data_IF_723969381115
#
_entry.id   IF_723969381115
#
_cell.length_a   1.000
_cell.length_b   1.000
_cell.length_c   1.000
_cell.angle_alpha   90.00
_cell.angle_beta   90.00
_cell.angle_gamma   90.00
#
_symmetry.space_group_name_H-M   'P 1'
#
loop_
_entity.id
_entity.type
_entity.pdbx_description
1 polymer ?
#
# COMPACT_ATOMS: atom_id res chain seq x y z
N UNK A 1 -0.32 8.83 10.32
CA UNK A 1 -0.23 8.46 8.88
C UNK A 1 1.17 8.86 8.59
N UNK A 2 1.94 7.82 7.59
CA UNK A 2 3.30 7.69 7.33
C UNK A 2 3.60 8.23 5.38
N UNK A 3 4.55 8.14 5.45
CA UNK A 3 5.25 8.80 3.92
C UNK A 3 4.90 7.29 3.20
N UNK A 4 5.31 7.07 2.28
CA UNK A 4 5.81 6.15 1.04
C UNK A 4 6.49 5.61 1.15
N UNK A 5 7.62 6.09 1.81
CA UNK A 5 9.22 5.39 2.38
C UNK A 5 8.74 4.57 4.10
N UNK A 6 8.00 4.59 4.30
CA UNK A 6 7.92 3.76 5.34
C UNK A 6 7.78 1.95 5.57
N UNK A 7 8.28 1.96 6.24
CA UNK A 7 8.05 0.19 6.36
C UNK A 7 6.86 -0.20 7.24
N UNK A 8 6.00 -0.89 6.10
CA UNK A 8 4.71 -1.00 7.23
C UNK A 8 4.48 -2.17 7.15
N UNK A 9 3.97 -1.88 9.45
CA UNK A 9 3.17 -3.65 9.79
C UNK A 9 2.32 -4.26 9.21
N UNK A 10 1.87 -5.52 9.50
CA UNK A 10 0.80 -6.16 9.45
C UNK A 10 -0.77 -5.23 9.54
N UNK A 11 -1.56 -4.93 8.76
CA UNK A 11 -3.21 -4.15 8.65
C UNK A 11 -2.82 -2.76 8.51
N UNK A 12 -1.76 -2.27 8.13
CA UNK A 12 -1.35 -1.07 7.98
C UNK A 12 -2.35 -0.89 6.45
N UNK A 13 -2.97 0.26 6.36
CA UNK A 13 -3.60 0.61 5.14
C UNK A 13 -2.75 1.25 4.18
N UNK A 14 -2.34 0.89 2.65
CA UNK A 14 -1.80 1.25 1.87
C UNK A 14 -2.80 2.05 0.91
N UNK A 15 -1.91 3.01 0.79
CA UNK A 15 -2.88 4.57 -0.25
C UNK A 15 -2.24 4.18 -1.92
N UNK A 16 -2.72 4.06 -3.23
CA UNK A 16 -1.85 4.59 -3.90
C UNK A 16 -2.30 5.84 -4.57
N UNK A 17 -1.94 6.48 -5.56
CA UNK A 17 -1.93 7.43 -6.42
C UNK A 17 -1.01 7.33 -7.42
N UNK A 18 -1.64 6.81 -8.59
CA UNK A 18 -0.56 6.03 -9.56
C UNK A 18 -0.15 7.46 -10.45
N UNK A 19 -0.93 8.73 -10.75
CA UNK A 19 -0.54 9.23 -11.41
C UNK A 19 0.35 10.40 -11.07
N UNK A 20 0.82 10.89 -9.67
CA UNK A 20 1.24 11.39 -8.93
C UNK A 20 0.30 12.77 -9.11
N UNK A 21 -0.63 12.86 -8.70
CA UNK A 21 -1.55 13.71 -8.70
C UNK A 21 -1.74 14.81 -7.50
N UNK A 22 -1.31 13.48 -6.31
CA UNK A 22 -1.67 14.23 -5.19
C UNK A 22 -3.51 13.53 -4.58
N UNK A 23 -3.98 12.64 -5.35
CA UNK A 23 -5.09 12.33 -5.17
C UNK A 23 -4.89 10.55 -5.44
N UNK A 24 -5.69 9.68 -4.07
CA UNK A 24 -5.48 9.00 -3.85
C UNK A 24 -6.80 7.64 -4.69
N UNK A 25 -6.18 6.80 -6.08
CA UNK A 25 -6.85 6.25 -6.62
C UNK A 25 -7.09 5.11 -6.24
N UNK A 26 -6.25 4.49 -5.35
CA UNK A 26 -6.69 3.02 -4.93
C UNK A 26 -6.22 2.85 -3.42
N UNK A 27 -6.64 1.49 -2.54
CA UNK A 27 -6.29 1.44 -1.51
C UNK A 27 -6.57 -0.37 -1.29
N UNK A 28 -5.26 -0.77 -0.28
CA UNK A 28 -5.27 -1.74 0.15
C UNK A 28 -5.04 -2.25 1.37
N UNK A 29 -4.62 -3.41 1.70
CA UNK A 29 -4.27 -3.60 3.22
C UNK A 29 -2.99 -4.45 3.19
N UNK A 30 -2.16 -4.11 3.82
CA UNK A 30 -0.75 -4.79 4.26
C UNK A 30 -0.84 -6.07 4.57
N UNK A 31 -0.15 -6.89 4.15
CA UNK A 31 0.18 -8.79 5.06
C UNK A 31 0.99 -8.53 5.39
N UNK A 32 2.13 -8.00 4.61
CA UNK A 32 3.46 -7.76 5.30
C UNK A 32 4.44 -6.70 4.92
N UNK A 33 5.82 -6.59 5.40
CA UNK A 33 6.89 -6.47 4.82
C UNK A 33 8.23 -6.69 4.62
N UNK A 34 9.18 -7.01 4.15
CA UNK A 34 9.85 -8.08 4.08
C UNK A 34 10.97 -7.77 2.61
N UNK A 35 12.17 -7.60 3.51
CA UNK A 35 12.88 -7.49 2.43
C UNK A 35 12.74 -5.69 1.34
N UNK A 36 12.23 -5.09 1.88
CA UNK A 36 12.39 -3.29 1.03
C UNK A 36 10.74 -4.01 0.21
N UNK A 37 10.21 -5.19 0.47
CA UNK A 37 9.07 -5.23 -0.19
C UNK A 37 7.86 -5.29 0.43
N UNK A 38 6.75 -4.76 -0.08
CA UNK A 38 5.28 -4.58 0.49
C UNK A 38 4.22 -5.74 -0.07
N UNK A 39 3.99 -6.97 0.47
CA UNK A 39 3.00 -7.63 0.01
C UNK A 39 1.88 -6.70 0.46
N UNK A 40 0.32 -6.65 -0.40
CA UNK A 40 -0.43 -6.70 0.00
C UNK A 40 -1.80 -7.15 -0.53
N UNK A 41 -2.89 -7.31 0.35
CA UNK A 41 -4.32 -7.64 -0.09
C UNK A 41 -5.40 -6.87 -0.81
N UNK A 42 -5.61 -7.03 -2.03
CA UNK A 42 -6.60 -5.66 -3.12
C UNK A 42 -7.61 -5.84 -3.37
N UNK A 43 -8.72 -5.54 -2.90
CA UNK A 43 -9.46 -6.06 -3.80
C UNK A 43 -9.93 -5.07 -5.46
N UNK A 44 -10.67 -5.09 -6.61
CA UNK A 44 -10.69 -5.19 -8.02
C UNK A 44 -9.49 -5.17 -8.44
N UNK A 45 -8.72 -6.13 -8.14
CA UNK A 45 -7.94 -6.23 -9.17
C UNK A 45 -8.09 -6.95 -10.04
N UNK A 46 -8.16 -6.37 -11.18
CA UNK A 46 -9.38 -7.34 -11.81
C UNK A 46 -10.56 -7.97 -11.39
N UNK A 47 -11.45 -7.47 -11.45
CA UNK A 47 -12.34 -7.23 -10.62
C UNK A 47 -12.80 -9.01 -9.57
N UNK A 48 -11.35 -8.68 -8.47
CA UNK A 48 -11.21 -9.79 -7.65
C UNK A 48 -10.04 -9.24 -6.68
N UNK A 49 -10.42 -10.41 -5.39
CA UNK A 49 -9.14 -10.21 -4.40
C UNK A 49 -7.93 -10.83 -5.06
N UNK A 50 -6.76 -9.84 -4.56
CA UNK A 50 -5.63 -10.57 -5.13
C UNK A 50 -4.52 -10.19 -3.96
N UNK A 51 -3.17 -11.07 -4.20
CA UNK A 51 -2.06 -10.70 -3.50
C UNK A 51 -1.60 -9.62 -4.32
N UNK A 52 -0.57 -8.27 -4.16
CA UNK A 52 0.34 -7.60 -5.02
C UNK A 52 1.69 -7.56 -4.00
N UNK A 53 2.60 -7.11 -4.64
CA UNK A 53 3.91 -6.85 -4.50
C UNK A 53 4.18 -5.58 -4.82
N UNK A 54 5.05 -4.49 -4.11
CA UNK A 54 5.47 -3.34 -4.16
C UNK A 54 6.65 -3.16 -3.54
N UNK A 55 8.10 -2.56 -4.29
CA UNK A 55 8.75 -1.55 -3.50
C UNK A 55 8.44 -0.54 -2.18
N UNK A 56 9.49 -0.77 -1.17
CA UNK A 56 9.15 0.22 -0.05
C UNK A 56 9.45 1.73 -0.99
N UNK A 57 8.70 2.93 -0.68
CA UNK A 57 8.89 4.15 -1.53
C UNK A 57 8.71 3.84 -3.01
N UNK A 58 7.87 3.25 -3.34
CA UNK A 58 7.73 2.96 -4.65
C UNK A 58 6.85 4.39 -5.18
N UNK A 59 7.13 4.81 -6.28
CA UNK A 59 6.76 6.34 -6.78
C UNK A 59 4.85 6.39 -6.57
N UNK A 60 4.49 4.76 -6.98
CA UNK A 60 2.93 4.71 -6.78
C UNK A 60 1.99 4.44 -5.26
N UNK A 61 2.90 4.68 -4.86
CA UNK A 61 2.61 4.80 -3.14
C UNK A 61 1.79 6.20 -2.68
N UNK A 62 1.26 6.40 -2.43
CA UNK A 62 0.89 7.79 -1.37
C UNK A 62 1.74 8.04 -0.75
N UNK A 63 1.13 6.79 0.47
CA UNK A 63 1.39 6.48 1.88
C UNK A 63 0.42 5.75 2.85
N UNK A 64 0.41 6.02 3.78
CA UNK A 64 0.13 4.66 4.86
C UNK A 64 -0.62 4.68 5.58
N UNK A 65 -1.82 4.98 6.21
CA UNK A 65 -2.67 5.02 6.99
C UNK A 65 -2.45 3.96 8.12
N UNK A 66 -1.95 4.09 9.57
CA UNK A 66 -1.80 3.23 10.45
C UNK A 66 -2.75 3.62 11.83
N UNK A 67 -3.63 2.14 11.62
CA UNK A 67 -4.42 1.88 12.85
C UNK A 67 -3.66 2.09 13.97
N UNK A 68 -4.42 2.36 15.14
CA UNK A 68 -4.22 2.62 16.78
C UNK A 68 -4.86 1.19 17.01
N UNK A 69 -4.11 0.07 17.28
CA UNK A 69 -4.59 -1.17 17.61
C UNK A 69 -4.78 -1.24 18.76
#
# INVERSE_FOLDING_TARGET
WADGSYEPSPGTIIFFDWEGDGVTDHTGIVQKCENGTVYTVEGNSGDTCRTKTYPVGSSVIYGYGIPAY
#
